data_IF_449625126327
#
_entry.id   IF_449625126327
#
_cell.length_a   1.000
_cell.length_b   1.000
_cell.length_c   1.000
_cell.angle_alpha   90.00
_cell.angle_beta   90.00
_cell.angle_gamma   90.00
#
_symmetry.space_group_name_H-M   'P 1'
#
loop_
_entity.id
_entity.type
_entity.pdbx_description
1 polymer ?
#
# COMPACT_ATOMS: atom_id res chain seq x y z
N UNK A 1 -7.81 9.69 3.68
CA UNK A 1 -8.33 10.23 2.24
C UNK A 1 -7.46 9.11 1.67
N UNK A 2 -8.10 8.83 0.71
CA UNK A 2 -7.41 8.13 -0.68
C UNK A 2 -6.78 8.90 -1.95
N UNK A 3 -5.22 8.54 -2.07
CA UNK A 3 -4.74 8.94 -3.51
C UNK A 3 -5.53 8.98 -4.33
N UNK A 4 -5.25 10.14 -5.35
CA UNK A 4 -5.95 10.80 -6.60
C UNK A 4 -5.43 10.13 -7.47
N UNK A 5 -5.92 9.28 -8.55
CA UNK A 5 -5.37 8.52 -9.44
C UNK A 5 -5.37 9.25 -10.79
N UNK A 6 -4.64 10.87 -10.95
CA UNK A 6 -4.52 11.82 -11.96
C UNK A 6 -3.27 11.12 -12.87
N UNK A 7 -3.68 11.81 -14.43
CA UNK A 7 -2.67 11.19 -15.58
C UNK A 7 -0.90 11.35 -15.03
N UNK A 8 -0.48 11.98 -14.14
CA UNK A 8 0.79 12.67 -14.01
C UNK A 8 0.92 12.61 -12.41
N UNK A 9 2.22 13.02 -12.20
CA UNK A 9 2.87 12.93 -11.04
C UNK A 9 2.39 14.51 -10.31
N UNK A 10 2.85 15.13 -11.09
CA UNK A 10 2.20 17.00 -10.60
C UNK A 10 0.53 17.13 -10.40
N UNK A 11 -0.03 15.90 -11.09
CA UNK A 11 -2.06 16.48 -11.32
C UNK A 11 -2.14 15.10 -9.85
N UNK A 12 -1.32 14.31 -9.88
CA UNK A 12 -1.78 13.14 -7.90
C UNK A 12 -1.34 14.16 -7.39
N UNK A 13 0.02 14.57 -7.01
CA UNK A 13 0.79 15.04 -5.78
C UNK A 13 -0.16 16.80 -5.55
N UNK A 14 -0.69 17.57 -6.84
CA UNK A 14 -1.94 18.31 -6.29
C UNK A 14 -3.15 17.85 -5.99
N UNK A 15 -3.69 16.88 -6.09
CA UNK A 15 -4.91 15.91 -6.00
C UNK A 15 -5.10 15.79 -4.36
N UNK A 16 -3.66 15.34 -3.98
CA UNK A 16 -3.30 15.05 -2.22
C UNK A 16 -3.26 16.45 -1.76
N UNK A 17 -2.31 17.05 -2.25
CA UNK A 17 -2.74 18.49 -1.74
C UNK A 17 -3.97 19.39 -1.44
N UNK A 18 -4.60 19.25 -2.44
CA UNK A 18 -6.30 20.07 -2.36
C UNK A 18 -7.02 18.96 -1.62
N UNK A 19 -6.98 17.51 -1.94
CA UNK A 19 -7.92 16.81 -0.88
C UNK A 19 -7.27 16.86 1.04
N UNK A 20 -6.21 16.84 1.44
CA UNK A 20 -5.90 17.80 2.42
C UNK A 20 -6.23 19.36 2.53
N UNK A 21 -6.22 19.88 1.87
CA UNK A 21 -6.71 21.47 2.56
C UNK A 21 -8.56 20.95 2.70
N UNK A 22 -9.09 20.38 1.80
CA UNK A 22 -10.78 20.30 1.61
C UNK A 22 -11.00 19.67 2.89
N UNK A 23 -10.06 18.53 3.48
CA UNK A 23 -10.24 17.73 4.61
C UNK A 23 -10.21 18.68 6.10
N UNK A 24 -9.17 19.73 5.84
CA UNK A 24 -8.81 20.68 7.16
C UNK A 24 -10.46 22.11 6.82
N UNK A 25 -11.04 21.64 5.84
CA UNK A 25 -12.30 22.26 6.27
C UNK A 25 -12.12 24.10 6.26
N UNK A 26 -11.28 24.13 4.64
CA UNK A 26 -10.99 25.84 5.02
C UNK A 26 -11.59 25.90 3.44
N UNK A 27 -12.53 25.99 3.12
CA UNK A 27 -13.12 26.76 1.45
C UNK A 27 -12.69 28.63 1.54
N UNK A 28 -12.43 28.79 2.49
CA UNK A 28 -12.22 30.32 2.51
C UNK A 28 -10.93 30.93 2.20
N UNK A 29 -9.91 29.58 2.85
CA UNK A 29 -8.18 29.80 2.38
C UNK A 29 -8.01 29.90 1.09
N UNK A 30 -8.95 28.87 0.48
CA UNK A 30 -8.63 29.19 -1.13
C UNK A 30 -9.12 30.24 -1.94
N UNK A 31 -10.01 30.44 -1.18
CA UNK A 31 -10.68 32.07 -1.74
C UNK A 31 -10.00 33.13 -1.64
N UNK A 32 -9.31 32.98 -0.50
CA UNK A 32 -7.91 34.25 0.13
C UNK A 32 -7.29 33.88 -0.71
N UNK A 33 -6.61 32.78 -1.05
CA UNK A 33 -5.03 32.38 -1.60
C UNK A 33 -5.09 33.28 -2.88
N UNK A 34 -6.11 32.82 -3.41
CA UNK A 34 -6.47 34.05 -4.65
C UNK A 34 -6.85 35.34 -4.72
N UNK A 35 -7.62 35.77 -4.29
CA UNK A 35 -7.34 37.35 -3.77
C UNK A 35 -6.21 38.18 -3.55
N UNK A 36 -5.25 37.26 -3.31
CA UNK A 36 -4.11 38.14 -3.09
C UNK A 36 -3.50 38.95 -4.35
N UNK A 37 -4.48 38.55 -5.27
CA UNK A 37 -4.36 39.73 -6.71
C UNK A 37 -5.21 40.75 -6.59
N UNK A 38 -5.02 41.92 -6.84
CA UNK A 38 -5.88 42.95 -7.19
C UNK A 38 -7.04 42.74 -8.63
N UNK A 39 -7.77 42.65 -8.81
CA UNK A 39 -8.41 42.16 -10.13
C UNK A 39 -9.45 40.75 -10.54
N UNK A 40 -9.45 39.48 -9.62
CA UNK A 40 -9.99 38.70 -9.96
C UNK A 40 -10.98 38.69 -9.52
N UNK A 41 -11.87 38.71 -11.03
CA UNK A 41 -13.65 38.50 -11.01
C UNK A 41 -14.55 37.18 -10.52
N UNK A 42 -15.35 37.02 -9.71
CA UNK A 42 -15.79 35.82 -8.71
C UNK A 42 -15.65 34.99 -9.54
N UNK A 43 -14.71 34.09 -9.40
CA UNK A 43 -14.98 32.53 -10.13
C UNK A 43 -15.56 31.58 -9.26
N UNK A 44 -16.14 30.35 -9.31
CA UNK A 44 -15.96 29.33 -8.60
C UNK A 44 -15.03 28.73 -7.92
N UNK A 45 -14.88 28.41 -6.41
CA UNK A 45 -13.47 27.91 -5.79
C UNK A 45 -12.76 26.44 -6.60
N UNK A 46 -13.43 25.83 -7.12
CA UNK A 46 -13.07 24.59 -8.05
C UNK A 46 -11.77 24.97 -9.02
N UNK A 47 -12.54 26.17 -9.69
CA UNK A 47 -11.42 26.14 -10.85
C UNK A 47 -10.70 26.88 -10.87
N UNK A 48 -10.62 27.91 -9.19
CA UNK A 48 -9.01 28.71 -9.36
C UNK A 48 -7.86 27.88 -8.71
N UNK A 49 -7.97 26.71 -8.07
CA UNK A 49 -6.86 25.96 -7.76
C UNK A 49 -6.06 25.19 -8.60
N UNK A 50 -6.58 25.22 -9.54
CA UNK A 50 -5.61 24.34 -10.76
C UNK A 50 -4.67 25.48 -11.45
N UNK A 51 -4.60 26.51 -10.63
CA UNK A 51 -3.60 27.84 -11.18
C UNK A 51 -3.00 28.26 -9.99
N UNK A 52 -2.95 27.78 -8.83
CA UNK A 52 -2.29 27.75 -7.93
C UNK A 52 -0.48 27.03 -8.06
N UNK A 53 0.63 27.28 -7.91
CA UNK A 53 1.79 26.66 -8.07
C UNK A 53 1.67 25.46 -6.94
N UNK A 54 2.26 24.68 -7.12
CA UNK A 54 2.55 23.21 -5.78
C UNK A 54 3.24 23.79 -4.65
N UNK A 55 4.51 24.72 -5.12
CA UNK A 55 4.93 25.07 -3.61
C UNK A 55 4.04 26.15 -3.19
N UNK A 56 3.24 26.60 -3.41
CA UNK A 56 2.46 27.61 -2.85
C UNK A 56 1.45 26.84 -2.22
N UNK A 57 0.94 25.95 -2.45
CA UNK A 57 -0.04 24.68 -2.12
C UNK A 57 0.64 24.10 -0.92
N UNK A 58 1.49 23.71 -0.77
CA UNK A 58 2.56 22.92 -0.03
C UNK A 58 3.03 23.81 1.15
N UNK A 59 3.02 25.13 0.81
CA UNK A 59 3.22 26.15 2.16
C UNK A 59 1.99 26.51 2.66
N UNK A 60 0.46 26.69 2.13
CA UNK A 60 -0.55 26.75 3.00
C UNK A 60 -0.74 25.86 3.59
N UNK A 61 -0.69 24.23 3.07
CA UNK A 61 -0.97 22.80 3.65
C UNK A 61 -0.05 23.09 4.99
N UNK A 62 1.14 22.88 4.60
CA UNK A 62 2.01 23.42 6.13
C UNK A 62 1.41 24.59 7.34
N UNK A 63 1.24 25.39 6.45
CA UNK A 63 0.81 26.28 7.68
C UNK A 63 -0.60 25.73 8.47
N UNK A 64 -1.69 25.39 7.90
CA UNK A 64 -3.05 24.84 8.17
C UNK A 64 -2.39 23.90 9.21
N UNK A 65 -1.88 22.75 8.70
CA UNK A 65 -1.35 21.92 9.89
C UNK A 65 -0.83 21.76 10.96
N UNK A 66 -0.10 23.20 11.06
CA UNK A 66 0.71 23.98 12.23
C UNK A 66 -0.49 24.34 12.84
N UNK A 67 -0.88 25.71 12.33
CA UNK A 67 -2.24 26.23 12.98
C UNK A 67 -2.97 25.22 13.74
N UNK A 68 -3.60 24.19 12.93
CA UNK A 68 -4.38 23.62 13.65
C UNK A 68 -4.08 22.28 14.42
N UNK A 69 -2.76 22.25 15.03
CA UNK A 69 -2.10 21.27 15.65
C UNK A 69 -2.13 19.72 15.26
N UNK A 70 -2.22 19.77 14.31
CA UNK A 70 -2.72 18.13 13.57
C UNK A 70 -1.17 17.43 13.82
N UNK A 71 -1.40 16.35 14.69
CA UNK A 71 -0.70 15.60 14.99
C UNK A 71 -0.48 14.33 13.81
N UNK A 72 -0.98 14.32 13.27
CA UNK A 72 -1.08 12.56 12.35
C UNK A 72 -2.08 13.16 11.08
N UNK A 73 -1.11 12.99 9.93
CA UNK A 73 -1.71 12.72 8.92
C UNK A 73 -1.53 11.70 7.71
N UNK A 74 -3.02 10.86 7.78
CA UNK A 74 -3.01 9.73 7.43
C UNK A 74 -3.42 9.25 5.65
N UNK A 75 -2.14 8.75 5.34
CA UNK A 75 -2.93 8.88 3.71
C UNK A 75 -2.73 7.87 3.45
N UNK A 76 -4.33 7.19 2.89
CA UNK A 76 -4.77 5.92 2.38
C UNK A 76 -4.46 5.94 0.97
N UNK A 77 -4.05 4.41 0.36
CA UNK A 77 -3.99 3.96 -0.46
C UNK A 77 -2.62 4.79 -1.62
N UNK A 78 -1.32 5.54 -0.99
CA UNK A 78 -0.96 6.16 -1.11
C UNK A 78 0.37 5.39 -2.35
N UNK A 79 0.43 4.17 -2.59
CA UNK A 79 0.98 3.75 -3.61
C UNK A 79 0.34 4.58 -4.96
N UNK A 80 -0.69 4.86 -4.76
CA UNK A 80 -1.25 5.80 -5.75
C UNK A 80 -0.61 7.27 -6.33
N UNK A 81 0.18 7.39 -5.22
CA UNK A 81 1.16 8.65 -5.60
C UNK A 81 1.78 8.72 -6.80
N UNK A 82 2.44 7.05 -6.73
CA UNK A 82 3.89 6.88 -7.51
C UNK A 82 3.58 5.89 -8.57
N UNK A 83 2.33 5.76 -8.70
CA UNK A 83 1.75 4.68 -9.61
C UNK A 83 2.30 4.79 -10.94
N UNK A 84 2.97 4.16 -11.78
CA UNK A 84 3.43 4.62 -12.94
C UNK A 84 4.74 5.27 -13.05
N UNK A 85 5.09 5.90 -12.01
CA UNK A 85 6.04 7.04 -11.52
C UNK A 85 7.67 6.32 -11.68
N UNK A 86 8.80 6.74 -12.40
CA UNK A 86 9.82 7.27 -12.30
C UNK A 86 10.21 6.77 -10.96
N UNK A 87 11.43 6.43 -11.04
CA UNK A 87 12.40 6.75 -10.01
C UNK A 87 12.63 8.49 -9.21
N UNK A 88 12.98 9.26 -9.91
CA UNK A 88 12.57 10.88 -9.89
C UNK A 88 11.50 11.28 -9.57
N UNK A 89 10.26 10.81 -10.22
CA UNK A 89 9.01 11.25 -9.37
C UNK A 89 8.65 10.52 -7.94
N UNK A 90 9.26 9.29 -8.10
CA UNK A 90 9.14 8.63 -6.52
C UNK A 90 10.28 9.53 -5.36
N UNK A 91 10.79 10.35 -5.90
CA UNK A 91 11.72 11.36 -4.84
C UNK A 91 11.17 12.18 -4.90
N UNK A 92 10.35 13.04 -5.69
CA UNK A 92 9.81 14.02 -5.83
C UNK A 92 8.58 13.66 -4.84
N UNK A 93 8.24 12.91 -4.59
CA UNK A 93 6.78 12.37 -3.79
C UNK A 93 7.05 12.24 -2.08
N UNK A 94 8.94 11.32 -2.08
CA UNK A 94 9.13 11.72 -0.54
C UNK A 94 9.60 12.70 -0.17
N UNK A 95 10.50 13.51 -0.91
CA UNK A 95 10.36 15.13 -0.84
C UNK A 95 9.17 16.20 -0.29
N UNK A 96 8.23 16.08 -0.73
CA UNK A 96 7.08 16.82 -0.48
C UNK A 96 6.54 16.13 0.70
N UNK A 97 6.43 14.82 1.28
CA UNK A 97 6.05 13.92 2.23
C UNK A 97 6.85 14.53 3.24
N UNK A 98 8.13 15.09 3.43
CA UNK A 98 9.10 14.94 3.86
C UNK A 98 9.16 16.45 4.39
N UNK A 99 8.11 17.01 3.50
CA UNK A 99 8.21 18.70 3.89
C UNK A 99 7.51 18.84 4.61
N UNK A 100 5.98 18.09 4.63
CA UNK A 100 4.90 18.50 5.16
C UNK A 100 5.15 18.16 6.32
N UNK A 101 5.61 17.33 6.78
CA UNK A 101 5.83 16.32 8.12
C UNK A 101 7.08 16.80 8.68
N UNK A 102 8.33 17.60 8.38
CA UNK A 102 9.36 18.31 9.40
C UNK A 102 9.07 19.58 9.42
N UNK A 103 7.98 20.59 9.07
CA UNK A 103 7.82 21.43 9.44
C UNK A 103 7.08 21.98 9.95
N UNK A 104 5.44 20.86 10.07
CA UNK A 104 4.63 21.36 10.71
C UNK A 104 4.36 20.52 11.80
N UNK A 105 5.39 19.76 12.24
CA UNK A 105 5.70 18.62 13.46
C UNK A 105 4.55 17.32 13.17
N UNK A 106 4.00 17.69 11.95
CA UNK A 106 3.05 16.48 11.63
C UNK A 106 3.48 14.98 11.40
N UNK A 107 2.87 13.98 11.91
CA UNK A 107 3.27 12.43 11.98
C UNK A 107 2.72 12.21 10.62
N UNK A 108 3.63 11.87 9.17
CA UNK A 108 3.11 10.97 8.06
C UNK A 108 3.21 9.98 7.96
N UNK A 109 1.58 9.50 7.97
CA UNK A 109 1.36 7.78 7.97
C UNK A 109 0.93 7.39 6.70
N UNK A 110 1.45 6.64 6.11
CA UNK A 110 1.19 6.19 4.74
C UNK A 110 0.12 4.64 4.88
N UNK A 111 -0.85 4.26 4.50
CA UNK A 111 -1.41 2.99 4.19
C UNK A 111 -1.16 2.54 3.27
N UNK A 112 -1.00 1.52 2.20
CA UNK A 112 -1.18 0.49 1.23
C UNK A 112 -0.25 -0.24 1.06
N UNK A 113 -0.04 -1.06 -0.65
CA UNK A 113 0.70 -1.76 -0.94
C UNK A 113 1.90 -1.88 -0.57
N UNK A 114 2.83 -3.05 -0.94
CA UNK A 114 4.08 -3.13 -0.71
C UNK A 114 5.13 -2.26 -1.43
N UNK A 115 4.60 -1.66 -2.62
CA UNK A 115 5.09 -1.03 -3.61
C UNK A 115 5.59 0.19 -2.59
N UNK A 116 4.73 0.70 -1.24
CA UNK A 116 5.15 2.00 -0.69
C UNK A 116 6.89 1.55 0.08
N UNK A 117 7.53 0.14 0.40
CA UNK A 117 8.68 -0.17 0.87
C UNK A 117 9.57 0.09 -0.09
N UNK A 118 9.79 0.59 -1.47
CA UNK A 118 10.44 1.09 -2.16
C UNK A 118 10.85 2.82 -1.58
N UNK A 119 10.12 3.54 -0.69
CA UNK A 119 9.91 5.15 -0.37
C UNK A 119 11.43 5.08 0.18
N UNK A 120 11.59 4.18 1.35
CA UNK A 120 12.81 4.50 1.64
C UNK A 120 13.81 4.48 1.40
N UNK A 121 14.32 3.53 0.24
CA UNK A 121 15.32 3.41 -0.86
C UNK A 121 15.76 4.22 -1.61
N UNK A 122 15.03 5.22 -1.94
CA UNK A 122 15.13 6.27 -2.69
C UNK A 122 16.55 7.45 -2.38
N UNK A 123 16.14 7.91 -0.85
CA UNK A 123 17.66 8.57 -0.61
C UNK A 123 18.03 8.08 1.00
N UNK A 124 19.19 8.22 1.33
CA UNK A 124 19.49 8.39 3.07
C UNK A 124 18.99 8.76 4.11
N UNK A 125 18.08 10.22 3.05
CA UNK A 125 17.28 11.08 4.47
C UNK A 125 15.97 10.57 4.42
N UNK A 126 15.42 10.04 3.21
CA UNK A 126 13.87 9.47 3.80
C UNK A 126 14.12 7.89 4.20
N UNK A 127 15.22 7.24 3.80
CA UNK A 127 15.39 5.96 4.83
C UNK A 127 15.62 5.70 6.60
N UNK A 128 15.90 7.02 6.78
CA UNK A 128 16.30 7.18 8.37
C UNK A 128 15.24 7.94 9.00
N UNK A 129 13.89 8.44 8.70
CA UNK A 129 12.75 8.75 8.62
C UNK A 129 11.89 7.74 8.51
N UNK A 130 11.61 7.09 7.81
CA UNK A 130 10.86 6.16 7.54
C UNK A 130 10.70 4.95 8.16
N UNK A 131 9.61 4.45 9.00
CA UNK A 131 9.88 2.97 9.68
C UNK A 131 8.63 2.13 8.55
N UNK A 132 8.63 1.35 8.33
CA UNK A 132 7.47 0.21 7.38
C UNK A 132 7.08 -0.46 8.65
N UNK A 133 5.65 -0.21 9.01
CA UNK A 133 4.70 -1.39 9.48
C UNK A 133 4.06 -2.48 8.53
N UNK A 134 4.45 -3.98 8.84
CA UNK A 134 4.04 -4.38 8.12
C UNK A 134 2.57 -5.61 9.02
N UNK A 135 1.50 -4.93 8.59
CA UNK A 135 0.40 -5.53 8.86
C UNK A 135 -0.12 -6.62 8.27
N UNK A 136 1.07 -8.09 8.72
CA UNK A 136 0.82 -9.09 8.30
C UNK A 136 -0.94 -9.86 8.32
N UNK A 137 -1.34 -10.84 7.46
CA UNK A 137 -1.97 -11.57 7.49
C UNK A 137 -1.46 -12.22 8.79
N UNK A 138 -3.10 -13.04 9.23
CA UNK A 138 -2.86 -14.15 9.79
C UNK A 138 -2.19 -15.50 9.58
N UNK A 139 -1.46 -16.08 10.75
CA UNK A 139 -0.89 -17.26 9.79
C UNK A 139 -1.12 -18.97 10.47
N UNK A 140 -1.53 -19.93 9.79
CA UNK A 140 -2.03 -21.00 10.54
C UNK A 140 -0.88 -21.96 11.31
N UNK A 141 0.41 -21.74 10.35
CA UNK A 141 1.72 -22.17 11.18
C UNK A 141 1.50 -21.83 12.72
N UNK A 142 1.22 -20.63 12.78
CA UNK A 142 1.17 -19.89 14.27
C UNK A 142 0.39 -19.65 15.10
N UNK A 143 0.70 -20.68 16.18
CA UNK A 143 -0.81 -20.72 17.30
C UNK A 143 -1.59 -19.52 17.42
N UNK A 144 -0.43 -18.35 18.24
CA UNK A 144 -1.56 -17.07 18.69
C UNK A 144 -2.10 -16.68 17.72
N UNK A 145 -1.58 -16.67 16.64
CA UNK A 145 -2.55 -16.06 14.99
C UNK A 145 -3.38 -17.03 14.47
N UNK A 146 -3.54 -17.80 15.29
CA UNK A 146 -4.84 -19.20 14.95
C UNK A 146 -5.98 -18.94 16.13
N UNK A 147 -5.14 -18.51 17.41
CA UNK A 147 -6.64 -18.15 18.47
C UNK A 147 -6.76 -16.86 18.69
N UNK A 148 -6.08 -15.66 17.88
CA UNK A 148 -6.60 -15.03 16.78
C UNK A 148 -8.08 -14.41 16.10
N UNK A 149 -7.26 -15.46 15.30
CA UNK A 149 -8.07 -15.81 14.20
C UNK A 149 -9.68 -16.26 14.64
N UNK A 150 -9.81 -17.02 15.52
CA UNK A 150 -10.82 -18.01 16.04
C UNK A 150 -11.58 -17.03 17.05
N UNK A 151 -11.16 -16.29 17.53
CA UNK A 151 -11.70 -14.68 18.14
C UNK A 151 -12.20 -13.68 17.55
N UNK A 152 -11.47 -13.94 16.23
CA UNK A 152 -12.29 -12.74 15.58
C UNK A 152 -13.49 -13.40 14.48
N UNK A 153 -13.06 -14.54 13.98
CA UNK A 153 -14.69 -15.39 13.49
C UNK A 153 -15.98 -15.45 14.40
N UNK A 154 -15.17 -15.67 15.52
CA UNK A 154 -16.37 -15.81 16.90
C UNK A 154 -17.22 -14.10 17.25
N UNK A 155 -16.01 -13.02 16.73
CA UNK A 155 -16.57 -11.62 17.16
C UNK A 155 -17.83 -11.37 15.69
N UNK A 156 -17.58 -12.05 14.75
CA UNK A 156 -18.37 -11.83 13.52
C UNK A 156 -19.72 -12.59 14.10
N UNK A 157 -19.43 -14.07 14.47
CA UNK A 157 -20.74 -14.86 14.76
C UNK A 157 -21.46 -14.13 15.60
N UNK A 158 -20.80 -13.42 16.78
CA UNK A 158 -21.64 -12.68 17.93
C UNK A 158 -22.09 -10.90 17.26
N UNK A 159 -21.94 -10.42 16.46
CA UNK A 159 -22.53 -9.51 15.60
C UNK A 159 -23.88 -9.91 14.97
N UNK A 160 -23.63 -10.69 14.31
CA UNK A 160 -24.86 -11.53 13.32
C UNK A 160 -25.37 -13.01 13.92
N UNK A 161 -25.45 -13.24 15.21
CA UNK A 161 -26.08 -14.09 16.30
C UNK A 161 -27.20 -15.30 15.20
N UNK A 162 -27.75 -14.84 14.30
CA UNK A 162 -28.78 -15.31 13.82
C UNK A 162 -28.49 -15.90 12.14
N UNK A 163 -28.31 -14.95 11.42
CA UNK A 163 -27.57 -15.15 10.26
C UNK A 163 -26.11 -16.33 10.11
N UNK A 164 -25.18 -16.13 11.37
CA UNK A 164 -23.95 -16.95 11.45
C UNK A 164 -23.90 -17.76 13.03
N UNK A 165 -24.53 -18.74 13.18
CA UNK A 165 -24.35 -19.43 13.82
C UNK A 165 -22.99 -19.72 14.63
N UNK A 166 -22.72 -19.48 15.65
CA UNK A 166 -21.15 -19.40 16.26
C UNK A 166 -20.45 -21.04 16.06
N UNK A 167 -21.26 -22.12 16.19
CA UNK A 167 -20.84 -23.51 16.06
C UNK A 167 -20.65 -23.89 14.86
N UNK A 168 -21.15 -23.60 13.98
CA UNK A 168 -20.56 -23.94 12.43
C UNK A 168 -19.88 -23.25 12.21
N UNK A 169 -19.41 -21.77 12.15
CA UNK A 169 -18.14 -20.79 12.24
C UNK A 169 -17.30 -21.86 12.51
N UNK A 170 -17.30 -22.08 14.30
CA UNK A 170 -15.80 -22.47 14.79
C UNK A 170 -15.34 -24.15 14.41
N UNK A 171 -16.72 -25.03 14.24
CA UNK A 171 -16.10 -25.68 13.87
C UNK A 171 -15.74 -25.96 12.18
N UNK A 172 -15.80 -25.17 11.74
CA UNK A 172 -15.46 -25.26 9.92
C UNK A 172 -14.29 -23.77 10.08
N UNK A 173 -13.49 -23.64 11.06
CA UNK A 173 -12.74 -22.69 11.01
C UNK A 173 -11.00 -22.73 10.22
N UNK A 174 -10.72 -24.23 9.41
CA UNK A 174 -10.39 -24.26 8.83
C UNK A 174 -10.32 -24.34 7.70
N UNK A 175 -11.53 -24.23 6.73
CA UNK A 175 -12.20 -23.95 6.19
C UNK A 175 -12.42 -22.49 5.54
N UNK A 176 -12.82 -21.76 6.39
CA UNK A 176 -12.79 -20.04 6.65
C UNK A 176 -11.71 -19.34 6.85
N UNK A 177 -10.69 -19.70 7.23
CA UNK A 177 -8.68 -19.84 6.86
C UNK A 177 -8.54 -19.97 5.63
N UNK A 178 -9.11 -21.27 5.08
CA UNK A 178 -8.47 -21.54 3.61
C UNK A 178 -9.03 -20.39 2.77
N UNK A 179 -10.93 -20.58 2.85
CA UNK A 179 -11.38 -19.39 2.11
C UNK A 179 -11.31 -17.39 2.12
N UNK A 180 -10.16 -17.68 3.38
CA UNK A 180 -9.92 -15.82 3.17
C UNK A 180 -8.28 -15.61 3.19
N UNK A 181 -7.61 -17.05 3.40
CA UNK A 181 -5.67 -16.94 3.66
C UNK A 181 -5.59 -16.03 4.74
N UNK A 182 -5.91 -16.04 6.14
CA UNK A 182 -5.86 -15.08 6.61
C UNK A 182 -6.08 -14.33 6.88
N UNK A 183 -6.43 -13.43 6.05
CA UNK A 183 -7.22 -12.23 5.62
C UNK A 183 -8.13 -11.95 6.19
N UNK A 184 -8.55 -10.70 7.09
CA UNK A 184 -10.15 -10.36 7.58
C UNK A 184 -10.66 -9.55 6.91
N UNK A 185 -10.27 -8.92 5.96
CA UNK A 185 -10.72 -7.87 4.65
C UNK A 185 -11.51 -9.34 3.96
N UNK A 186 -11.12 -9.99 3.77
CA UNK A 186 -11.81 -11.34 2.58
C UNK A 186 -12.43 -12.09 3.72
N UNK A 187 -12.30 -12.15 4.45
CA UNK A 187 -13.15 -13.22 5.71
C UNK A 187 -14.56 -12.30 5.79
N UNK A 188 -14.39 -10.88 5.70
CA UNK A 188 -15.48 -9.66 6.13
C UNK A 188 -16.65 -10.19 4.84
N UNK A 189 -16.10 -9.72 3.63
CA UNK A 189 -16.65 -10.07 3.03
C UNK A 189 -17.15 -10.74 2.39
N UNK A 190 -16.50 -12.17 2.19
CA UNK A 190 -17.34 -13.49 1.99
C UNK A 190 -18.34 -13.60 3.11
N UNK A 191 -18.31 -13.64 4.42
CA UNK A 191 -19.50 -13.76 5.28
C UNK A 191 -20.69 -12.82 4.95
N UNK A 192 -20.12 -11.48 4.65
CA UNK A 192 -21.22 -11.03 4.30
C UNK A 192 -22.07 -11.58 2.33
N UNK A 193 -21.64 -11.71 1.64
CA UNK A 193 -22.10 -12.24 0.56
C UNK A 193 -22.89 -13.85 1.12
N UNK A 194 -22.05 -14.44 2.18
CA UNK A 194 -22.76 -15.60 3.01
C UNK A 194 -24.00 -15.36 3.45
N UNK A 195 -24.38 -14.08 3.99
CA UNK A 195 -25.53 -13.69 4.87
C UNK A 195 -26.34 -13.24 3.88
N UNK A 196 -26.25 -12.68 2.42
CA UNK A 196 -26.90 -12.28 1.74
C UNK A 196 -27.43 -13.28 0.84
N UNK A 197 -26.51 -14.47 0.29
CA UNK A 197 -26.71 -15.51 -0.10
C UNK A 197 -28.39 -16.26 0.76
N UNK A 198 -28.18 -16.41 1.82
CA UNK A 198 -28.84 -17.28 2.90
C UNK A 198 -30.47 -16.32 2.90
N UNK A 199 -30.62 -14.92 3.41
CA UNK A 199 -30.99 -14.33 2.90
C UNK A 199 -32.37 -14.19 1.50
N UNK A 200 -31.46 -14.33 0.40
CA UNK A 200 -31.97 -14.65 -1.39
C UNK A 200 -32.66 -16.17 -1.09
N UNK A 201 -32.14 -17.43 -0.59
CA UNK A 201 -32.59 -18.53 -0.03
C UNK A 201 -33.86 -18.51 0.58
N UNK A 202 -34.20 -17.16 1.55
CA UNK A 202 -35.29 -17.41 2.33
C UNK A 202 -34.78 -18.03 3.57
N UNK A 203 -33.38 -18.32 4.09
CA UNK A 203 -32.60 -19.28 4.66
C UNK A 203 -32.91 -18.60 6.20
N UNK A 204 -32.76 -18.52 7.28
CA UNK A 204 -32.77 -17.67 8.55
C UNK A 204 -31.16 -17.50 8.83
N UNK A 205 -30.69 -18.24 8.20
CA UNK A 205 -28.89 -18.35 9.08
C UNK A 205 -28.46 -19.27 7.50
N UNK A 206 -26.77 -18.93 7.63
CA UNK A 206 -25.76 -19.47 6.83
C UNK A 206 -25.82 -20.87 7.31
N UNK A 207 -25.99 -21.99 6.28
CA UNK A 207 -25.01 -23.10 6.12
C UNK A 207 -23.35 -22.85 5.68
N UNK A 208 -23.31 -24.62 5.56
CA UNK A 208 -22.07 -24.85 5.32
C UNK A 208 -22.09 -24.71 3.47
N UNK A 209 -23.33 -25.50 3.07
CA UNK A 209 -23.18 -25.03 1.36
C UNK A 209 -23.12 -23.87 0.66
N UNK A 210 -23.49 -22.88 1.45
CA UNK A 210 -23.64 -21.66 1.13
C UNK A 210 -22.50 -20.80 1.72
N UNK A 211 -21.49 -21.48 2.64
CA UNK A 211 -20.49 -21.05 2.92
C UNK A 211 -19.67 -21.48 1.46
N UNK A 212 -19.85 -22.57 1.34
CA UNK A 212 -18.73 -22.98 -0.15
C UNK A 212 -19.11 -22.61 -1.21
N UNK A 213 -19.98 -22.40 -1.54
CA UNK A 213 -20.71 -21.11 -2.83
C UNK A 213 -20.68 -20.39 -3.01
N UNK A 214 -20.34 -19.85 -1.96
CA UNK A 214 -20.08 -18.07 -1.90
C UNK A 214 -18.41 -17.51 -1.61
N UNK A 215 -17.95 -18.31 -1.62
CA UNK A 215 -16.29 -18.54 -1.48
C UNK A 215 -15.34 -18.39 -2.80
N UNK A 216 -14.39 -17.57 -3.03
CA UNK A 216 -14.06 -17.17 -3.48
C UNK A 216 -13.38 -18.67 -4.33
N UNK A 217 -13.37 -18.50 -5.64
CA UNK A 217 -12.27 -19.51 -7.15
C UNK A 217 -11.02 -19.69 -6.26
N UNK A 218 -10.68 -21.23 -6.55
CA UNK A 218 -9.36 -21.66 -5.83
C UNK A 218 -7.89 -20.77 -6.65
N UNK A 219 -8.73 -20.39 -7.84
CA UNK A 219 -7.68 -19.60 -8.63
C UNK A 219 -7.74 -17.65 -8.28
N UNK A 220 -8.55 -17.74 -7.83
CA UNK A 220 -7.96 -16.44 -7.05
C UNK A 220 -7.76 -16.50 -5.81
N UNK A 221 -8.10 -16.79 -5.36
CA UNK A 221 -7.43 -17.48 -3.63
C UNK A 221 -5.64 -17.53 -4.31
N UNK A 222 -5.60 -18.58 -4.92
CA UNK A 222 -4.31 -18.86 -5.30
C UNK A 222 -3.57 -17.26 -6.03
N UNK A 223 -3.77 -16.87 -6.30
CA UNK A 223 -3.41 -15.03 -6.92
C UNK A 223 -2.82 -14.87 -5.50
N UNK A 224 -3.60 -14.07 -4.37
CA UNK A 224 -4.12 -13.24 -3.56
C UNK A 224 -3.25 -13.93 -2.78
N UNK A 225 -2.79 -15.45 -2.46
CA UNK A 225 -1.93 -15.79 -1.68
C UNK A 225 -0.57 -15.65 -2.40
N UNK A 226 -0.04 -16.14 -3.63
CA UNK A 226 1.28 -15.53 -4.44
C UNK A 226 1.70 -14.41 -3.74
N UNK A 227 0.64 -13.13 -4.38
CA UNK A 227 1.28 -11.67 -3.92
C UNK A 227 1.38 -11.42 -2.34
N UNK A 228 0.76 -11.52 -1.60
CA UNK A 228 0.63 -12.00 -0.09
C UNK A 228 2.47 -12.49 0.21
N UNK A 229 2.23 -13.76 -0.27
CA UNK A 229 3.94 -14.42 -0.28
C UNK A 229 4.93 -13.52 -0.13
N UNK A 230 4.68 -12.64 -1.75
CA UNK A 230 5.87 -11.77 -2.14
C UNK A 230 6.04 -10.53 -1.01
N UNK A 231 4.67 -9.73 -0.73
CA UNK A 231 4.66 -8.79 0.33
C UNK A 231 5.19 -9.58 1.71
N UNK A 232 5.45 -10.34 1.65
CA UNK A 232 5.79 -10.99 3.18
C UNK A 232 6.98 -11.28 3.17
N UNK A 233 7.72 -11.69 2.04
CA UNK A 233 9.52 -11.76 1.64
C UNK A 233 9.86 -10.63 1.49
N UNK A 234 9.78 -9.43 1.18
CA UNK A 234 9.61 -8.39 0.86
C UNK A 234 10.43 -7.83 2.34
N UNK A 235 9.32 -7.91 3.23
CA UNK A 235 9.84 -7.21 4.47
C UNK A 235 10.57 -8.15 5.13
N UNK A 236 10.62 -9.61 4.96
CA UNK A 236 12.04 -10.50 5.88
C UNK A 236 12.93 -10.08 5.16
N UNK A 237 13.18 -9.80 3.77
CA UNK A 237 14.33 -9.60 3.57
C UNK A 237 15.17 -7.67 3.81
N UNK A 238 14.08 -7.14 4.21
CA UNK A 238 15.19 -6.02 5.06
C UNK A 238 15.68 -5.81 6.65
N UNK A 239 15.22 -7.24 7.04
CA UNK A 239 16.40 -7.48 8.05
C UNK A 239 17.50 -7.95 7.93
N UNK A 240 17.82 -8.34 6.78
CA UNK A 240 18.87 -9.92 6.66
C UNK A 240 20.31 -8.51 5.78
N UNK A 241 21.37 -8.80 6.35
CA UNK A 241 22.43 -7.94 5.67
C UNK A 241 23.26 -7.40 6.57
N UNK A 242 22.83 -6.75 7.60
CA UNK A 242 23.64 -6.35 9.07
C UNK A 242 24.96 -6.82 9.00
N UNK A 243 25.07 -7.84 8.89
CA UNK A 243 27.04 -8.91 9.10
C UNK A 243 27.60 -8.29 7.42
N UNK A 244 27.17 -8.23 6.53
CA UNK A 244 27.60 -7.89 4.97
C UNK A 244 28.23 -6.30 5.44
N UNK A 245 27.20 -5.78 5.87
CA UNK A 245 27.67 -4.21 6.12
C UNK A 245 28.57 -4.02 7.25
N UNK A 246 28.92 -4.77 8.02
CA UNK A 246 29.83 -4.52 9.52
C UNK A 246 30.88 -5.57 8.78
N UNK A 247 30.75 -6.28 7.87
CA UNK A 247 32.07 -6.47 7.28
C UNK A 247 33.00 -4.93 6.37
N UNK A 248 31.78 -4.68 5.34
CA UNK A 248 32.67 -3.63 4.45
C UNK A 248 32.60 -2.04 4.99
N UNK A 249 31.87 -1.84 6.20
CA UNK A 249 32.55 -0.56 7.36
C UNK A 249 33.35 -1.17 8.60
N UNK A 250 33.74 -2.19 8.92
CA UNK A 250 34.69 -2.25 9.68
C UNK A 250 35.81 -3.05 9.50
N UNK A 251 36.36 -3.13 7.89
CA UNK A 251 37.13 -3.17 7.25
C UNK A 251 37.43 -5.17 7.35
N UNK A 252 36.64 -5.71 8.40
CA UNK A 252 36.84 -7.03 7.80
C UNK A 252 36.51 -8.61 7.26
N UNK A 253 35.96 -7.90 6.02
CA UNK A 253 35.89 -8.58 4.84
C UNK A 253 35.88 -7.77 3.47
N UNK A 254 36.89 -8.86 2.86
CA UNK A 254 37.00 -8.46 1.51
C UNK A 254 35.56 -8.17 1.06
N UNK A 255 35.42 -6.99 -0.06
CA UNK A 255 33.84 -6.97 -0.23
C UNK A 255 33.55 -8.03 -1.27
N UNK A 256 32.65 -8.55 -1.06
CA UNK A 256 31.96 -9.61 -2.29
C UNK A 256 31.24 -8.73 -3.13
N UNK A 257 32.31 -8.12 -3.83
CA UNK A 257 32.15 -7.85 -5.22
C UNK A 257 32.42 -8.84 -6.24
N UNK A 258 30.86 -9.77 -6.08
CA UNK A 258 30.79 -10.00 -7.24
C UNK A 258 31.53 -9.54 -8.75
N UNK A 259 32.30 -9.75 -9.58
CA UNK A 259 32.50 -8.85 -10.74
C UNK A 259 31.24 -8.92 -11.07
N UNK A 260 30.73 -7.63 -11.55
CA UNK A 260 29.60 -7.56 -12.01
C UNK A 260 29.92 -8.48 -13.60
N UNK A 261 29.39 -9.63 -14.02
CA UNK A 261 29.33 -10.06 -14.59
C UNK A 261 29.88 -9.56 -16.46
N UNK A 262 30.53 -9.16 -17.05
CA UNK A 262 30.70 -8.83 -18.33
C UNK A 262 29.92 -8.59 -19.02
N UNK A 263 29.55 -7.60 -19.12
CA UNK A 263 27.60 -7.34 -20.33
C UNK A 263 28.27 -8.01 -21.78
N UNK A 264 27.91 -9.03 -21.45
CA UNK A 264 27.63 -10.41 -22.67
C UNK A 264 27.24 -9.47 -23.48
N UNK A 265 28.19 -9.31 -24.41
CA UNK A 265 27.85 -7.81 -25.75
C UNK A 265 26.70 -8.86 -26.22
N UNK A 266 25.57 -8.66 -26.04
CA UNK A 266 24.32 -8.78 -26.91
C UNK A 266 24.17 -8.05 -27.84
N UNK A 267 25.01 -8.49 -29.19
CA UNK A 267 24.97 -8.58 -30.90
C UNK A 267 23.72 -8.04 -31.36
N UNK A 268 23.54 -6.89 -31.47
CA UNK A 268 22.47 -6.07 -31.80
C UNK A 268 22.55 -6.62 -33.15
N UNK A 269 21.32 -7.36 -33.20
CA UNK A 269 20.02 -7.89 -34.36
C UNK A 269 19.63 -6.54 -34.84
N UNK A 270 19.76 -6.19 -35.91
CA UNK A 270 18.80 -5.41 -36.30
C UNK A 270 17.44 -5.82 -36.58
N UNK A 271 16.54 -5.48 -36.21
CA UNK A 271 15.06 -6.05 -36.43
C UNK A 271 14.79 -4.62 -37.44
N UNK A 272 14.37 -5.57 -38.39
CA UNK A 272 13.27 -4.72 -38.88
C UNK A 272 11.73 -4.46 -38.82
N UNK A 273 11.26 -2.81 -38.97
CA UNK A 273 9.87 -2.17 -38.47
C UNK A 273 8.78 -3.96 -38.52
N UNK A 274 8.05 -4.63 -37.69
CA UNK A 274 7.09 -5.38 -37.97
C UNK A 274 7.38 -6.83 -37.65
N UNK A 275 8.68 -7.56 -36.77
CA UNK A 275 8.85 -8.37 -36.22
C UNK A 275 8.94 -8.15 -34.83
N UNK A 276 8.49 -7.73 -34.04
CA UNK A 276 8.31 -7.87 -32.28
C UNK A 276 8.04 -9.63 -32.08
N UNK A 277 9.17 -9.93 -31.91
CA UNK A 277 8.93 -11.31 -30.77
C UNK A 277 8.99 -10.84 -29.07
N UNK A 278 8.45 -10.68 -28.28
CA UNK A 278 8.50 -10.52 -26.96
C UNK A 278 9.54 -11.32 -26.09
N UNK A 279 10.87 -11.31 -26.44
CA UNK A 279 10.96 -12.19 -25.11
C UNK A 279 10.96 -11.43 -24.00
N UNK A 280 10.39 -12.12 -23.02
CA UNK A 280 10.24 -12.08 -21.26
C UNK A 280 11.67 -12.37 -20.79
N UNK A 281 12.04 -11.44 -20.11
CA UNK A 281 13.27 -11.88 -19.90
C UNK A 281 13.11 -12.59 -18.19
N UNK A 282 13.47 -14.14 -18.75
CA UNK A 282 13.33 -14.41 -17.74
C UNK A 282 13.54 -14.39 -16.45
N UNK A 283 13.04 -13.79 -15.21
CA UNK A 283 13.66 -13.73 -13.85
C UNK A 283 14.24 -15.22 -13.38
N UNK A 284 15.32 -15.10 -13.44
CA UNK A 284 16.33 -16.40 -12.81
C UNK A 284 16.73 -16.28 -11.56
N UNK A 285 15.65 -16.67 -10.49
CA UNK A 285 16.26 -16.47 -8.72
C UNK A 285 17.60 -17.07 -8.80
N UNK A 286 18.14 -16.24 -8.25
CA UNK A 286 19.60 -16.78 -7.77
C UNK A 286 19.16 -17.64 -6.22
N UNK A 287 19.28 -19.27 -6.93
CA UNK A 287 19.53 -19.88 -5.90
C UNK A 287 21.05 -19.60 -4.75
N UNK A 288 20.03 -19.44 -3.91
CA UNK A 288 21.23 -19.54 -2.32
C UNK A 288 21.48 -20.85 -2.23
N UNK A 289 22.23 -21.64 -2.80
CA UNK A 289 22.64 -22.65 -1.82
C UNK A 289 23.37 -23.00 -0.81
N UNK A 290 22.47 -23.14 0.27
CA UNK A 290 22.96 -23.56 1.59
C UNK A 290 23.89 -24.76 1.90
N UNK A 291 24.60 -24.57 1.98
CA UNK A 291 25.50 -25.66 2.32
C UNK A 291 25.44 -26.01 4.02
N UNK A 292 25.44 -27.27 4.50
CA UNK A 292 25.51 -27.60 5.68
C UNK A 292 25.90 -27.00 6.77
#
# INVERSE_FOLDING_TARGET
MTASTGRSFESRFRGLLVEILRSLNEPLMTAQAIRSKPGASHRPPSQSMEKVSIPRMEELVRNFLKERQVRALMIDEAQHLAQGAGKDEWRMVGDGLKLLGSVSGTLVVLFGTSELLGLPYLSGQLGRRTRALHLRRYLWSDSEDCEEFKGIVASFAGAFPKALPLDLMLENLQLLYTGCLGCIGILSSWLYDAVARSEQLGQSSVSLEILKQTAFSEVRLRRIHMEAQECERSFINEGVGLDNLMGELCGNTKPLITPAAKPVAVSRKKYKPGNRNPTYDAYTPTTCLATA
#
